data_IF_302263692102
#
_entry.id   IF_302263692102
#
_cell.length_a   1.000
_cell.length_b   1.000
_cell.length_c   1.000
_cell.angle_alpha   90.00
_cell.angle_beta   90.00
_cell.angle_gamma   90.00
#
_symmetry.space_group_name_H-M   'P 1'
#
loop_
_entity.id
_entity.type
_entity.pdbx_description
1 polymer ?
#
# COMPACT_ATOMS: atom_id res chain seq x y z
N UNK A 1 -21.83 -11.84 -22.31
CA UNK A 1 -20.26 -12.33 -21.91
C UNK A 1 -19.06 -12.38 -22.32
N UNK A 2 -18.30 -11.36 -23.09
CA UNK A 2 -17.39 -11.42 -23.17
C UNK A 2 -15.80 -11.58 -22.14
N UNK A 3 -14.95 -12.41 -22.42
CA UNK A 3 -14.21 -12.57 -21.05
C UNK A 3 -12.69 -12.10 -22.04
N UNK A 4 -11.80 -11.96 -21.61
CA UNK A 4 -10.77 -11.97 -21.38
C UNK A 4 -10.02 -12.80 -23.09
N UNK A 5 -9.52 -11.75 -23.51
CA UNK A 5 -9.11 -12.21 -25.04
C UNK A 5 -7.39 -11.48 -25.09
N UNK A 6 -7.15 -10.92 -23.70
CA UNK A 6 -5.36 -10.23 -23.68
C UNK A 6 -4.81 -11.91 -22.85
N UNK A 7 -5.05 -12.76 -22.76
CA UNK A 7 -4.41 -14.12 -22.33
C UNK A 7 -3.76 -14.77 -23.41
N UNK A 8 -4.55 -14.27 -24.85
CA UNK A 8 -4.14 -15.92 -26.01
C UNK A 8 -2.86 -15.53 -26.95
N UNK A 9 -2.98 -13.83 -26.54
CA UNK A 9 -1.27 -13.58 -27.87
C UNK A 9 -0.12 -13.47 -27.38
N UNK A 10 -0.20 -13.99 -26.51
CA UNK A 10 1.50 -14.82 -25.78
C UNK A 10 1.72 -16.05 -25.88
N UNK A 11 0.96 -16.83 -26.58
CA UNK A 11 1.26 -18.45 -26.84
C UNK A 11 1.92 -18.42 -28.09
N UNK A 12 1.44 -17.65 -29.61
CA UNK A 12 1.96 -18.02 -30.92
C UNK A 12 3.27 -18.11 -31.13
N UNK A 13 4.24 -17.19 -30.38
CA UNK A 13 5.54 -17.47 -31.13
C UNK A 13 6.12 -18.37 -30.07
N UNK A 14 5.60 -19.13 -29.48
CA UNK A 14 6.91 -20.29 -28.57
C UNK A 14 7.44 -21.58 -29.91
N UNK A 15 8.66 -21.59 -29.94
CA UNK A 15 9.73 -22.74 -30.94
C UNK A 15 8.67 -23.48 -30.80
N UNK A 16 9.10 -24.43 -31.72
CA UNK A 16 8.10 -25.66 -31.93
C UNK A 16 8.86 -27.17 -30.80
N UNK A 17 9.41 -26.78 -30.47
CA UNK A 17 10.02 -28.26 -30.10
C UNK A 17 10.63 -28.13 -28.34
N UNK A 18 9.43 -27.58 -27.77
CA UNK A 18 9.71 -27.66 -25.94
C UNK A 18 8.96 -28.19 -25.39
N UNK A 19 9.34 -29.52 -24.92
CA UNK A 19 8.18 -30.22 -24.29
C UNK A 19 6.57 -29.64 -23.20
N UNK A 20 5.61 -29.79 -23.59
CA UNK A 20 4.54 -29.04 -23.17
C UNK A 20 5.08 -29.57 -21.49
N UNK A 21 5.58 -30.10 -20.60
CA UNK A 21 5.38 -29.70 -19.56
C UNK A 21 6.81 -28.79 -18.71
N UNK A 22 7.55 -28.36 -19.69
CA UNK A 22 8.48 -27.45 -19.91
C UNK A 22 7.85 -25.94 -20.02
N UNK A 23 7.15 -26.05 -20.89
CA UNK A 23 6.33 -24.73 -21.32
C UNK A 23 5.08 -24.28 -19.82
N UNK A 24 5.30 -24.90 -18.78
CA UNK A 24 4.13 -24.76 -18.00
C UNK A 24 5.09 -23.86 -16.66
N UNK A 25 6.64 -24.61 -16.92
CA UNK A 25 7.39 -23.79 -15.97
C UNK A 25 7.75 -22.86 -15.74
N UNK A 26 7.79 -22.44 -17.52
CA UNK A 26 8.24 -21.27 -17.92
C UNK A 26 7.08 -19.79 -17.70
N UNK A 27 6.14 -20.36 -17.80
CA UNK A 27 4.81 -19.69 -17.69
C UNK A 27 4.46 -19.01 -15.91
N UNK A 28 4.88 -19.73 -15.23
CA UNK A 28 4.83 -19.19 -13.55
C UNK A 28 6.05 -18.51 -13.51
N UNK A 29 7.04 -17.86 -14.27
CA UNK A 29 8.36 -18.09 -14.17
C UNK A 29 8.67 -16.38 -14.41
N UNK A 30 7.91 -15.57 -14.96
CA UNK A 30 8.40 -14.36 -15.50
C UNK A 30 7.04 -13.41 -15.43
N UNK A 31 7.05 -12.65 -14.13
CA UNK A 31 7.32 -11.15 -14.05
C UNK A 31 8.63 -11.04 -13.30
N UNK A 32 9.33 -10.04 -13.68
CA UNK A 32 10.71 -9.51 -13.00
C UNK A 32 10.88 -9.55 -11.51
N UNK A 33 11.96 -10.03 -11.78
CA UNK A 33 13.35 -9.89 -9.97
C UNK A 33 12.72 -9.90 -8.99
N UNK A 34 12.86 -10.39 -7.56
CA UNK A 34 13.19 -11.11 -7.07
C UNK A 34 12.30 -11.97 -5.88
N UNK A 35 13.62 -13.10 -5.71
CA UNK A 35 12.96 -14.04 -4.69
C UNK A 35 11.98 -15.08 -4.93
N UNK A 36 12.62 -16.52 -5.22
CA UNK A 36 12.56 -17.93 -4.36
C UNK A 36 11.04 -18.02 -5.00
N UNK A 37 10.96 -18.36 -6.40
CA UNK A 37 9.80 -19.62 -6.76
C UNK A 37 9.26 -20.42 -5.91
N UNK A 38 8.60 -21.02 -5.22
CA UNK A 38 8.41 -22.02 -4.20
C UNK A 38 7.50 -22.97 -5.15
N UNK A 39 8.60 -24.49 -5.58
CA UNK A 39 8.81 -25.41 -6.71
C UNK A 39 7.74 -26.15 -5.12
N UNK A 40 6.29 -26.42 -6.05
CA UNK A 40 5.94 -27.62 -5.42
C UNK A 40 6.17 -28.86 -6.31
N UNK A 41 7.43 -29.65 -5.62
CA UNK A 41 7.83 -30.78 -5.75
C UNK A 41 6.67 -31.80 -5.08
N UNK A 42 5.47 -32.56 -5.84
CA UNK A 42 4.72 -33.50 -5.79
C UNK A 42 5.67 -34.96 -5.60
N UNK A 43 6.51 -35.62 -5.14
CA UNK A 43 7.09 -36.85 -5.34
C UNK A 43 6.10 -37.64 -4.32
N UNK A 44 5.22 -38.51 -4.66
CA UNK A 44 4.72 -39.90 -4.12
C UNK A 44 5.49 -40.82 -3.58
N UNK A 45 5.52 -41.22 -2.68
CA UNK A 45 6.21 -42.10 -2.22
C UNK A 45 5.96 -42.45 -0.50
N UNK A 46 5.06 -43.50 -0.11
CA UNK A 46 4.64 -44.03 1.44
C UNK A 46 5.98 -44.06 2.41
N UNK A 47 5.32 -43.56 3.22
CA UNK A 47 6.08 -44.23 4.47
C UNK A 47 4.95 -43.79 5.90
N UNK A 48 4.35 -44.67 6.76
CA UNK A 48 3.11 -44.27 7.76
C UNK A 48 4.03 -43.70 9.06
N UNK A 49 3.68 -42.24 9.25
CA UNK A 49 3.77 -41.58 10.27
C UNK A 49 3.14 -40.70 10.15
N UNK A 50 2.46 -39.80 10.68
CA UNK A 50 1.71 -38.35 10.76
C UNK A 50 2.17 -37.53 11.17
N UNK A 51 3.81 -37.28 10.91
CA UNK A 51 4.96 -36.02 11.52
C UNK A 51 4.47 -34.86 10.48
N UNK A 52 4.31 -34.25 11.49
CA UNK A 52 4.05 -32.55 10.63
C UNK A 52 5.25 -31.54 11.22
N UNK A 53 5.45 -30.73 10.21
CA UNK A 53 6.07 -29.82 11.02
C UNK A 53 5.66 -28.37 10.46
N UNK A 54 6.06 -27.12 11.54
CA UNK A 54 5.52 -25.81 11.35
C UNK A 54 6.81 -25.28 10.35
N UNK A 55 6.36 -24.88 9.43
CA UNK A 55 7.72 -23.85 8.96
C UNK A 55 6.62 -22.68 8.31
N UNK A 56 7.93 -21.31 8.06
CA UNK A 56 7.51 -20.16 8.04
C UNK A 56 7.05 -20.34 6.37
N UNK A 57 5.95 -19.36 5.97
CA UNK A 57 5.61 -19.05 4.53
C UNK A 57 5.09 -17.18 4.17
N UNK A 58 5.49 -17.11 3.32
CA UNK A 58 5.42 -15.09 3.15
C UNK A 58 3.48 -15.69 3.14
N UNK A 59 3.01 -14.37 3.70
CA UNK A 59 1.99 -14.32 3.97
C UNK A 59 1.05 -14.56 2.64
N UNK A 60 2.01 -13.36 1.97
CA UNK A 60 1.14 -13.12 0.71
C UNK A 60 0.82 -13.67 -0.44
N UNK A 61 1.14 -15.30 -0.37
CA UNK A 61 1.47 -16.13 -1.25
C UNK A 61 0.75 -17.10 -0.61
N UNK A 62 0.37 -17.15 0.73
CA UNK A 62 -0.32 -18.27 1.40
C UNK A 62 -1.56 -17.54 1.15
N UNK A 63 -1.86 -16.70 0.99
CA UNK A 63 -3.31 -16.02 1.15
C UNK A 63 -4.09 -16.34 -0.95
N UNK A 64 -2.58 -16.12 -1.16
CA UNK A 64 -2.93 -16.03 -3.24
C UNK A 64 -3.19 -17.60 -3.52
N UNK A 65 -2.51 -18.32 -2.74
CA UNK A 65 -2.75 -19.78 -2.92
C UNK A 65 -3.91 -20.52 -2.32
N UNK A 66 -4.22 -20.18 -0.73
CA UNK A 66 -5.56 -20.88 0.10
C UNK A 66 -6.61 -20.03 0.29
N UNK A 67 -6.57 -18.44 -0.31
CA UNK A 67 -7.53 -17.34 -0.30
C UNK A 67 -7.25 -16.48 0.79
N UNK A 68 -7.61 -15.13 1.01
CA UNK A 68 -7.49 -13.75 1.53
C UNK A 68 -7.74 -14.50 3.18
N UNK A 69 -8.45 -15.32 3.88
CA UNK A 69 -8.84 -15.80 5.19
C UNK A 69 -8.20 -16.98 5.61
N UNK A 70 -6.93 -17.53 5.04
CA UNK A 70 -6.40 -17.95 5.18
C UNK A 70 -5.95 -18.85 6.63
N UNK A 71 -6.68 -19.64 7.37
CA UNK A 71 -6.60 -20.15 8.71
C UNK A 71 -7.64 -19.64 9.26
N UNK A 72 -8.46 -18.57 8.69
CA UNK A 72 -9.47 -18.15 9.96
C UNK A 72 -11.11 -17.83 8.50
N UNK A 73 -11.08 -18.99 7.58
CA UNK A 73 -11.65 -18.75 6.90
C UNK A 73 -13.75 -18.71 7.35
N UNK A 74 -13.65 -19.11 8.92
CA UNK A 74 -15.35 -18.86 9.48
C UNK A 74 -14.89 -17.17 10.07
N UNK A 75 -13.70 -16.55 9.89
CA UNK A 75 -14.17 -15.24 10.63
C UNK A 75 -14.10 -14.31 9.57
N UNK A 76 -14.75 -12.84 10.06
CA UNK A 76 -15.09 -11.79 9.24
C UNK A 76 -14.15 -10.23 9.44
N UNK A 77 -13.91 -9.96 8.86
CA UNK A 77 -13.31 -8.80 8.62
C UNK A 77 -14.25 -7.30 9.13
N UNK A 78 -13.69 -6.20 10.29
CA UNK A 78 -14.36 -5.30 10.48
C UNK A 78 -14.21 -4.11 9.99
N UNK A 79 -15.62 -3.41 9.76
CA UNK A 79 -15.66 -1.92 9.81
C UNK A 79 -15.71 -1.07 10.08
N UNK A 80 -15.02 -0.01 10.44
CA UNK A 80 -14.99 1.09 11.91
C UNK A 80 -15.57 2.60 10.91
N UNK A 81 -16.31 2.74 9.76
CA UNK A 81 -16.72 3.98 8.97
C UNK A 81 -18.00 3.59 8.31
N UNK A 82 -18.45 4.61 7.63
CA UNK A 82 -19.71 4.45 7.22
C UNK A 82 -19.64 5.09 5.95
N UNK A 83 -20.89 4.11 4.76
CA UNK A 83 -21.15 4.32 3.52
C UNK A 83 -21.90 5.64 3.46
N UNK A 84 -21.18 6.77 2.91
CA UNK A 84 -21.78 8.30 2.64
C UNK A 84 -22.21 8.16 1.71
N UNK A 85 -21.78 7.48 0.36
CA UNK A 85 -21.91 7.07 -1.02
C UNK A 85 -22.80 6.02 -1.70
N UNK A 86 -23.54 5.90 -2.57
CA UNK A 86 -23.75 5.12 -3.13
C UNK A 86 -22.71 4.35 -3.73
N UNK A 87 -22.74 3.08 -3.68
CA UNK A 87 -21.18 2.03 -3.60
C UNK A 87 -21.52 1.24 -5.06
N UNK A 88 -20.74 1.75 -6.09
CA UNK A 88 -20.82 0.55 -7.44
C UNK A 88 -19.98 -0.88 -6.90
N UNK A 89 -20.30 -1.41 -6.52
CA UNK A 89 -19.66 -2.94 -5.98
C UNK A 89 -19.26 -3.24 -7.48
N UNK A 90 -19.76 -3.41 -8.55
CA UNK A 90 -19.21 -3.66 -10.13
C UNK A 90 -18.28 -2.93 -9.77
N UNK A 91 -17.56 -1.98 -9.50
CA UNK A 91 -16.47 -1.24 -10.19
C UNK A 91 -15.66 -1.93 -9.18
N UNK A 92 -15.81 -2.82 -8.08
CA UNK A 92 -13.98 -3.45 -7.73
C UNK A 92 -13.36 -4.17 -8.58
N UNK A 93 -14.27 -4.86 -9.24
CA UNK A 93 -13.74 -5.51 -10.41
C UNK A 93 -12.81 -4.86 -11.24
N UNK A 94 -12.64 -3.54 -11.39
CA UNK A 94 -11.96 -2.63 -11.88
C UNK A 94 -11.04 -1.64 -11.20
N UNK A 95 -11.23 -2.19 -9.88
CA UNK A 95 -10.13 -1.21 -8.97
C UNK A 95 -9.00 -1.46 -9.32
N UNK A 96 -8.42 -2.61 -9.57
CA UNK A 96 -6.40 -2.33 -10.36
C UNK A 96 -6.21 -1.93 -11.18
N UNK A 97 -7.53 -1.43 -12.28
CA UNK A 97 -6.92 -0.61 -13.23
C UNK A 97 -7.54 0.72 -13.01
N UNK A 98 -8.54 0.83 -12.28
CA UNK A 98 -9.28 2.65 -11.89
C UNK A 98 -7.80 2.89 -10.88
N UNK A 99 -7.12 2.60 -9.92
CA UNK A 99 -6.28 3.08 -9.57
C UNK A 99 -5.17 3.26 -10.11
N UNK A 100 -4.74 2.54 -10.97
CA UNK A 100 -2.93 2.39 -11.96
C UNK A 100 -2.99 4.12 -12.38
N UNK A 101 -2.20 4.21 -12.20
CA UNK A 101 -1.26 5.57 -12.76
C UNK A 101 -1.26 5.61 -14.29
N UNK A 102 -1.92 6.68 -14.89
CA UNK A 102 -2.33 7.01 -16.22
C UNK A 102 -0.77 6.81 -17.04
N UNK A 103 0.32 7.82 -16.53
CA UNK A 103 1.72 7.86 -16.69
C UNK A 103 2.54 6.10 -16.49
N UNK A 104 2.74 5.82 -18.20
CA UNK A 104 3.34 4.44 -17.86
C UNK A 104 4.52 4.39 -17.20
N UNK A 105 5.23 5.17 -17.38
CA UNK A 105 6.33 5.40 -16.81
C UNK A 105 6.37 4.93 -15.16
N UNK A 106 5.25 5.26 -14.40
CA UNK A 106 5.14 5.08 -13.26
C UNK A 106 4.63 3.95 -12.70
N UNK A 107 4.13 2.75 -13.77
CA UNK A 107 3.84 1.35 -13.61
C UNK A 107 4.05 0.68 -13.10
N UNK A 108 5.89 0.83 -13.35
CA UNK A 108 6.82 -0.23 -12.47
C UNK A 108 6.56 0.29 -10.71
N UNK A 109 6.44 0.93 -10.80
CA UNK A 109 6.40 1.18 -9.13
C UNK A 109 5.07 1.27 -8.58
N UNK A 110 3.61 0.86 -9.03
CA UNK A 110 2.17 0.70 -8.86
C UNK A 110 2.41 -0.60 -8.17
N UNK A 111 1.90 -0.85 -6.99
CA UNK A 111 1.58 -2.90 -6.63
C UNK A 111 0.15 -2.80 -6.30
N UNK A 112 -0.16 -3.66 -7.54
CA UNK A 112 -1.94 -3.87 -7.55
C UNK A 112 -2.09 -5.39 -6.50
N UNK A 113 -1.71 -5.51 -5.91
CA UNK A 113 -1.84 -6.69 -4.89
C UNK A 113 -3.13 -6.42 -3.91
N UNK A 114 -2.86 -5.38 -3.30
CA UNK A 114 -4.24 -4.85 -2.32
C UNK A 114 -5.25 -4.79 -3.19
N UNK A 115 -5.27 -4.43 -4.21
CA UNK A 115 -6.64 -3.74 -5.41
C UNK A 115 -6.88 -5.31 -6.48
N UNK A 116 -6.19 -6.21 -6.30
CA UNK A 116 -6.79 -7.54 -6.81
C UNK A 116 -7.52 -8.89 -5.49
N UNK A 117 -7.15 -7.90 -4.65
CA UNK A 117 -7.96 -9.09 -3.33
C UNK A 117 -9.68 -9.62 -3.53
N UNK A 118 -10.12 -8.16 -4.12
CA UNK A 118 -11.86 -8.28 -3.62
C UNK A 118 -12.28 -9.79 -4.53
N UNK A 119 -11.99 -10.32 -5.56
CA UNK A 119 -12.20 -11.36 -6.22
C UNK A 119 -11.43 -12.24 -6.61
N UNK A 120 -10.13 -12.20 -6.18
CA UNK A 120 -9.49 -13.12 -5.79
C UNK A 120 -9.85 -14.45 -5.48
N UNK A 121 -9.73 -15.81 -6.14
CA UNK A 121 -9.93 -17.13 -6.42
C UNK A 121 -8.63 -18.21 -5.61
N UNK A 122 -9.17 -18.67 -4.73
CA UNK A 122 -7.86 -19.45 -3.79
C UNK A 122 -7.71 -20.96 -5.46
N UNK A 123 -5.99 -21.23 -5.42
CA UNK A 123 -6.22 -22.19 -6.13
C UNK A 123 -5.85 -23.35 -5.78
N UNK A 124 -5.73 -23.20 -4.37
CA UNK A 124 -6.21 -24.83 -2.94
C UNK A 124 -6.56 -25.00 -2.62
N UNK A 125 -7.46 -26.13 -2.09
CA UNK A 125 -8.05 -26.00 -0.92
C UNK A 125 -6.95 -26.15 0.11
N UNK A 126 -6.91 -25.87 1.17
CA UNK A 126 -6.08 -26.44 2.54
C UNK A 126 -6.68 -27.85 3.61
N UNK A 127 -6.27 -28.50 3.88
CA UNK A 127 -6.92 -30.02 4.32
C UNK A 127 -7.79 -29.54 5.83
N UNK A 128 -7.12 -28.69 6.79
CA UNK A 128 -7.23 -28.46 7.73
C UNK A 128 -8.08 -27.37 8.11
N UNK A 129 -8.93 -26.53 7.02
CA UNK A 129 -10.05 -25.94 6.67
C UNK A 129 -10.85 -25.74 5.14
N UNK A 130 -11.41 -26.48 4.73
CA UNK A 130 -11.88 -26.81 4.13
C UNK A 130 -13.34 -25.92 3.57
N UNK A 131 -13.46 -25.19 4.20
CA UNK A 131 -14.54 -24.09 3.87
C UNK A 131 -14.38 -23.17 2.83
N UNK A 132 -15.42 -23.15 1.91
CA UNK A 132 -15.52 -22.40 1.03
C UNK A 132 -15.46 -21.02 1.56
N UNK A 133 -14.49 -20.32 0.73
CA UNK A 133 -13.81 -19.01 1.23
C UNK A 133 -14.67 -18.11 0.44
N UNK A 134 -15.50 -16.98 1.31
CA UNK A 134 -16.54 -16.18 0.59
C UNK A 134 -15.49 -15.11 -0.13
N UNK A 135 -15.64 -14.60 -1.41
CA UNK A 135 -14.69 -13.26 -2.35
C UNK A 135 -14.80 -12.80 -1.64
N UNK A 136 -13.70 -11.54 -1.53
CA UNK A 136 -13.68 -10.30 -0.16
C UNK A 136 -14.40 -9.36 -0.48
N UNK A 137 -14.74 -9.12 -2.56
CA UNK A 137 -15.67 -8.42 -2.46
C UNK A 137 -17.29 -8.29 -2.01
N UNK A 138 -17.52 -9.75 -1.59
CA UNK A 138 -19.12 -9.45 -1.32
C UNK A 138 -19.41 -9.02 0.07
N UNK A 139 -18.25 -9.54 0.85
CA UNK A 139 -17.75 -8.96 2.53
C UNK A 139 -17.19 -7.17 2.35
N UNK A 140 -17.15 -6.50 1.21
CA UNK A 140 -16.14 -5.25 1.23
C UNK A 140 -17.53 -4.05 0.98
N UNK A 141 -17.57 -3.10 2.49
CA UNK A 141 -17.90 -2.53 2.41
C UNK A 141 -17.11 -1.07 2.40
N UNK A 142 -17.13 0.33 1.35
CA UNK A 142 -16.50 1.50 1.92
C UNK A 142 -17.22 2.52 3.12
N UNK A 143 -15.80 2.60 3.79
CA UNK A 143 -15.95 3.09 4.32
C UNK A 143 -15.66 5.22 4.45
N UNK A 144 -16.42 5.76 5.27
CA UNK A 144 -15.69 7.06 5.86
C UNK A 144 -15.34 7.69 6.76
N UNK A 145 -14.53 8.21 7.71
CA UNK A 145 -14.09 8.02 9.04
C UNK A 145 -13.87 10.04 9.03
N UNK A 146 -14.13 10.52 10.18
CA UNK A 146 -13.73 11.91 10.19
C UNK A 146 -12.18 12.31 10.42
N UNK A 147 -11.62 10.69 10.32
CA UNK A 147 -9.80 10.93 9.92
C UNK A 147 -9.19 11.05 8.60
N UNK A 148 -10.64 10.23 7.66
CA UNK A 148 -10.42 10.45 6.50
C UNK A 148 -10.91 11.65 5.73
N UNK A 149 -11.80 12.63 6.28
CA UNK A 149 -12.43 13.73 5.63
C UNK A 149 -11.13 14.70 5.99
N UNK A 150 -10.92 14.56 7.47
CA UNK A 150 -9.08 15.81 7.21
C UNK A 150 -8.43 15.28 6.48
N UNK A 151 -7.90 14.17 6.15
CA UNK A 151 -7.08 13.70 5.65
C UNK A 151 -7.12 14.35 3.51
N UNK A 152 -8.50 13.54 3.63
CA UNK A 152 -9.08 14.28 2.00
C UNK A 152 -9.04 15.93 2.04
N UNK A 153 -9.09 16.76 3.12
CA UNK A 153 -9.05 18.02 2.62
C UNK A 153 -7.39 18.90 2.80
N UNK A 154 -6.94 17.98 4.01
CA UNK A 154 -5.20 18.33 3.42
C UNK A 154 -4.78 18.08 2.51
N UNK A 155 -5.23 16.83 1.68
CA UNK A 155 -4.54 16.47 0.12
C UNK A 155 -5.16 17.73 -0.62
N UNK A 156 -6.08 18.10 -0.81
CA UNK A 156 -6.76 19.16 -1.94
C UNK A 156 -5.65 20.65 -1.31
N UNK A 157 -5.56 21.09 -0.21
CA UNK A 157 -5.15 22.29 -0.07
C UNK A 157 -3.37 21.84 0.02
N UNK A 158 -2.56 20.99 -0.39
CA UNK A 158 -1.44 20.70 -0.87
C UNK A 158 -1.62 20.66 -2.23
N UNK A 159 -2.50 19.96 -3.12
CA UNK A 159 -3.14 20.39 -4.33
C UNK A 159 -3.27 21.99 -5.13
N UNK A 160 -3.83 22.44 -4.14
CA UNK A 160 -4.21 24.12 -4.03
C UNK A 160 -2.88 24.57 -4.32
N UNK A 161 -1.72 24.01 -3.49
CA UNK A 161 -0.62 25.44 -3.79
C UNK A 161 0.73 24.44 -4.68
N UNK A 162 0.55 23.39 -5.14
CA UNK A 162 1.25 23.08 -6.77
C UNK A 162 0.11 23.91 -7.40
N UNK A 163 -1.11 23.91 -7.31
CA UNK A 163 -1.81 24.50 -8.99
C UNK A 163 -1.27 25.71 -8.84
N UNK A 164 -1.11 26.48 -7.77
CA UNK A 164 -0.72 27.56 -7.98
C UNK A 164 0.56 28.31 -8.21
N UNK A 165 1.16 27.20 -7.83
CA UNK A 165 2.76 27.41 -8.40
C UNK A 165 3.05 26.83 -9.50
N UNK A 166 1.96 26.54 -10.00
CA UNK A 166 2.11 26.09 -11.97
C UNK A 166 3.36 27.09 -12.92
N UNK A 167 3.64 27.13 -13.42
CA UNK A 167 4.71 27.67 -14.37
C UNK A 167 4.54 27.79 -15.43
N UNK A 168 5.20 28.21 -16.52
CA UNK A 168 4.78 28.51 -18.20
C UNK A 168 5.14 27.01 -18.63
N UNK A 169 6.15 25.84 -18.17
CA UNK A 169 6.41 24.27 -18.15
C UNK A 169 5.51 23.54 -17.32
N UNK A 170 3.75 24.02 -17.03
CA UNK A 170 2.93 23.09 -16.71
C UNK A 170 3.46 23.03 -14.73
N UNK A 171 2.95 22.25 -14.07
CA UNK A 171 2.61 21.72 -12.90
C UNK A 171 4.46 21.45 -12.64
N UNK A 172 4.70 21.82 -11.15
CA UNK A 172 5.93 21.31 -10.68
C UNK A 172 6.20 19.77 -10.23
N UNK A 173 6.90 19.31 -11.39
CA UNK A 173 6.94 17.65 -11.35
C UNK A 173 8.28 16.81 -10.96
N UNK A 174 9.12 18.42 -10.80
CA UNK A 174 10.25 18.32 -9.74
C UNK A 174 10.06 17.77 -8.51
N UNK A 175 8.86 17.81 -7.59
CA UNK A 175 8.18 17.34 -6.53
C UNK A 175 7.85 16.07 -7.08
N UNK A 176 8.37 15.29 -5.65
CA UNK A 176 7.80 14.49 -5.70
C UNK A 176 7.46 13.77 -3.98
N UNK A 177 5.86 13.48 -4.02
CA UNK A 177 5.30 13.01 -2.67
C UNK A 177 5.45 12.21 -2.23
N UNK A 178 5.45 11.46 -1.04
CA UNK A 178 5.22 10.12 -0.13
C UNK A 178 4.02 10.42 0.87
N UNK A 179 3.42 9.76 0.72
CA UNK A 179 2.34 9.77 2.14
C UNK A 179 2.45 9.09 2.50
N UNK A 180 2.65 8.67 4.21
CA UNK A 180 2.71 7.77 4.96
C UNK A 180 1.72 7.92 6.14
N UNK A 181 0.66 7.97 5.94
CA UNK A 181 -0.10 7.40 7.55
C UNK A 181 -0.98 6.57 7.12
N UNK A 182 -1.99 6.63 8.02
CA UNK A 182 -2.70 5.08 8.32
C UNK A 182 -3.46 5.05 6.95
N UNK A 183 -3.55 3.80 6.55
CA UNK A 183 -4.18 3.26 5.08
C UNK A 183 -5.25 4.27 4.48
N UNK A 184 -6.40 4.31 5.53
CA UNK A 184 -7.71 4.90 5.05
C UNK A 184 -7.30 6.35 4.75
N UNK A 185 -6.50 6.82 5.87
CA UNK A 185 -6.27 8.39 5.53
C UNK A 185 -5.05 8.87 4.05
N UNK A 186 -4.11 7.69 4.06
CA UNK A 186 -3.51 8.01 2.57
C UNK A 186 -4.13 7.91 1.87
N UNK A 187 -5.16 6.46 1.48
CA UNK A 187 -6.02 7.01 0.57
C UNK A 187 -6.64 8.15 0.48
N UNK A 188 -7.17 8.31 1.44
CA UNK A 188 -8.26 10.08 1.40
C UNK A 188 -7.31 10.84 0.72
N UNK A 189 -6.39 11.55 1.53
CA UNK A 189 -5.50 12.15 1.01
C UNK A 189 -5.13 12.10 -0.42
N UNK A 190 -4.73 10.72 -0.62
CA UNK A 190 -4.12 10.86 -2.32
C UNK A 190 -5.62 11.65 -3.47
N UNK A 191 -6.41 10.98 -2.78
CA UNK A 191 -7.93 11.33 -3.38
C UNK A 191 -7.80 12.89 -3.27
N UNK A 192 -8.13 13.78 -2.35
CA UNK A 192 -8.17 14.98 -2.04
C UNK A 192 -7.23 15.83 -3.13
N UNK A 193 -5.60 15.28 -3.40
CA UNK A 193 -4.43 15.47 -4.20
C UNK A 193 -4.35 15.12 -5.73
N UNK A 194 -5.94 14.14 -5.93
CA UNK A 194 -5.45 14.17 -7.44
C UNK A 194 -5.53 14.59 -8.47
N UNK A 195 -5.87 15.75 -7.87
CA UNK A 195 -6.38 16.75 -9.24
C UNK A 195 -4.42 17.35 -9.95
N UNK A 196 -3.78 17.49 -8.53
CA UNK A 196 -2.43 17.60 -8.94
C UNK A 196 -1.29 16.90 -8.43
N UNK A 197 -1.74 15.67 -8.14
CA UNK A 197 -0.85 14.64 -8.46
C UNK A 197 -1.37 13.86 -9.09
N UNK A 198 -0.73 12.38 -8.99
CA UNK A 198 -0.85 11.05 -9.84
C UNK A 198 -0.63 10.07 -8.84
N UNK A 199 -1.48 9.90 -8.36
CA UNK A 199 -1.36 8.74 -6.85
C UNK A 199 -0.56 7.50 -7.67
N UNK A 200 0.39 6.56 -7.04
CA UNK A 200 0.92 5.75 -7.27
C UNK A 200 0.84 5.13 -5.77
N UNK A 201 -0.26 3.68 -5.79
CA UNK A 201 -0.47 3.46 -4.84
C UNK A 201 0.77 1.90 -4.48
N UNK A 202 1.54 1.54 -3.33
CA UNK A 202 2.63 0.30 -3.15
C UNK A 202 1.89 -0.14 -1.96
N UNK A 203 0.40 -0.87 -2.03
CA UNK A 203 0.09 -2.04 -0.94
C UNK A 203 0.37 -3.10 -1.27
N UNK A 204 1.46 -3.86 -1.14
CA UNK A 204 1.63 -5.26 -1.00
C UNK A 204 1.36 -6.77 -0.33
N UNK A 205 -0.08 -6.25 0.08
CA UNK A 205 -0.76 -7.46 1.01
C UNK A 205 -1.99 -7.79 0.86
N UNK A 206 -2.49 -8.03 1.70
CA UNK A 206 -4.17 -8.82 1.29
C UNK A 206 -4.19 -8.45 2.42
N UNK A 207 -5.67 -8.37 2.63
CA UNK A 207 -6.16 -8.82 3.81
C UNK A 207 -7.07 -9.69 4.58
N UNK A 208 -6.36 -9.66 5.59
CA UNK A 208 -7.15 -11.15 6.72
C UNK A 208 -7.82 -10.53 8.04
N UNK A 209 -8.58 -11.62 8.49
CA UNK A 209 -9.22 -11.12 9.74
C UNK A 209 -8.75 -11.07 11.16
N UNK A 210 -7.56 -11.63 11.06
CA UNK A 210 -6.37 -11.65 12.35
C UNK A 210 -5.31 -10.72 11.67
N UNK A 211 -5.53 -9.99 10.58
CA UNK A 211 -4.32 -9.37 10.07
C UNK A 211 -3.65 -8.30 10.95
N UNK A 212 -2.44 -8.55 10.77
CA UNK A 212 -1.71 -6.98 11.86
C UNK A 212 -2.31 -6.01 11.42
N UNK A 213 -1.39 -5.38 9.97
CA UNK A 213 -2.25 -4.61 9.31
C UNK A 213 -3.33 -5.00 8.96
N UNK A 214 -4.49 -3.54 8.61
CA UNK A 214 -5.81 -4.23 8.52
C UNK A 214 -6.19 -3.19 7.39
N UNK A 215 -5.62 -4.01 6.06
CA UNK A 215 -5.56 -3.51 4.87
C UNK A 215 -7.28 -3.37 4.25
N UNK A 216 -8.19 -4.26 5.49
CA UNK A 216 -9.31 -4.04 4.76
C UNK A 216 -10.05 -2.80 4.95
N UNK A 217 -9.55 -2.04 5.51
CA UNK A 217 -9.93 -0.70 5.59
C UNK A 217 -9.43 0.29 4.93
N UNK A 218 -8.18 -0.02 4.58
CA UNK A 218 -7.67 0.83 3.07
C UNK A 218 -8.03 0.34 1.96
N UNK A 219 -8.33 -0.65 1.71
CA UNK A 219 -9.07 -1.39 0.53
C UNK A 219 -10.79 -0.63 0.37
N UNK A 220 -11.51 -0.57 1.68
CA UNK A 220 -12.49 -0.35 1.72
C UNK A 220 -12.51 1.74 1.62
N UNK A 221 -11.51 2.27 2.14
CA UNK A 221 -11.55 4.04 1.89
C UNK A 221 -11.13 3.71 0.06
N UNK A 222 -10.32 2.80 -0.23
CA UNK A 222 -10.38 3.06 -1.65
C UNK A 222 -11.46 2.81 -2.54
N UNK A 223 -12.12 1.61 -2.33
CA UNK A 223 -13.35 1.45 -2.64
C UNK A 223 -14.36 2.82 -2.72
N UNK A 224 -14.22 3.59 -1.16
CA UNK A 224 -15.56 5.14 -1.21
C UNK A 224 -14.68 6.31 -2.48
N UNK A 225 -13.19 5.84 -2.81
CA UNK A 225 -12.66 7.10 -3.52
C UNK A 225 -12.35 6.45 -4.73
N UNK A 226 -12.90 5.82 -5.33
CA UNK A 226 -12.59 4.99 -6.65
C UNK A 226 -12.88 5.81 -7.64
N UNK A 227 -14.29 6.24 -7.85
CA UNK A 227 -14.61 7.06 -8.52
C UNK A 227 -13.73 8.41 -8.86
N UNK A 228 -12.92 9.11 -7.84
CA UNK A 228 -12.39 10.42 -7.81
C UNK A 228 -11.02 10.11 -8.69
N UNK A 229 -10.42 8.97 -8.54
CA UNK A 229 -9.05 8.50 -8.99
C UNK A 229 -9.91 7.94 -10.51
N UNK A 230 -10.75 7.45 -11.04
CA UNK A 230 -10.92 7.05 -12.47
C UNK A 230 -10.83 8.36 -12.88
N UNK A 231 -11.65 8.98 -12.54
CA UNK A 231 -11.79 10.48 -13.41
C UNK A 231 -10.42 11.60 -13.67
N UNK A 232 -9.53 11.37 -12.61
CA UNK A 232 -8.26 12.12 -12.30
C UNK A 232 -7.06 11.64 -13.72
N UNK A 233 -7.11 10.90 -14.49
CA UNK A 233 -6.62 10.32 -15.43
C UNK A 233 -6.56 11.23 -16.79
N UNK A 234 -6.30 12.51 -16.55
CA UNK A 234 -6.60 13.62 -17.64
C UNK A 234 -5.76 14.30 -17.47
N UNK A 235 -3.86 14.29 -17.79
CA UNK A 235 -3.08 15.32 -17.95
C UNK A 235 -2.06 15.19 -17.02
N UNK A 236 -0.90 15.91 -17.62
CA UNK A 236 0.46 15.69 -16.78
C UNK A 236 0.10 16.16 -15.24
N UNK A 237 0.50 15.37 -14.20
CA UNK A 237 0.71 15.55 -12.93
C UNK A 237 2.16 15.74 -12.07
N UNK A 238 2.14 15.82 -11.22
CA UNK A 238 3.13 15.76 -10.07
C UNK A 238 2.98 13.97 -9.96
N UNK A 239 3.94 13.53 -8.77
CA UNK A 239 4.04 12.22 -8.91
C UNK A 239 3.62 12.02 -7.31
N UNK A 240 2.62 11.14 -6.92
CA UNK A 240 2.38 11.03 -5.13
C UNK A 240 2.05 9.18 -5.15
N UNK A 241 3.42 9.21 -4.43
CA UNK A 241 3.24 7.98 -3.17
C UNK A 241 2.76 7.78 -2.45
N UNK A 242 1.67 6.76 -2.60
CA UNK A 242 0.50 6.04 -1.39
C UNK A 242 1.41 4.97 -0.75
N UNK A 243 1.57 4.92 0.85
CA UNK A 243 1.93 3.85 1.50
C UNK A 243 0.99 4.36 2.61
N UNK A 244 0.99 2.49 3.69
CA UNK A 244 0.30 2.55 4.72
C UNK A 244 1.07 2.47 5.77
N UNK A 245 1.29 3.65 6.54
CA UNK A 245 1.98 3.66 7.62
C UNK A 245 2.18 2.52 8.56
N UNK A 246 0.83 1.86 8.48
CA UNK A 246 0.57 0.29 9.37
C UNK A 246 1.27 -1.10 8.71
N UNK A 247 1.62 -0.70 7.62
CA UNK A 247 2.37 -1.84 6.90
C UNK A 247 3.52 -2.14 8.28
N UNK A 248 4.09 -1.25 9.01
CA UNK A 248 5.29 -1.79 9.60
C UNK A 248 4.51 -2.43 11.08
N UNK A 249 3.56 -2.70 11.60
CA UNK A 249 2.91 -2.22 13.10
C UNK A 249 3.37 -3.34 13.43
N UNK A 250 3.54 -3.30 15.11
CA UNK A 250 3.97 -4.70 15.81
C UNK A 250 2.99 -6.05 15.66
N UNK A 251 4.08 -7.03 15.56
CA UNK A 251 3.81 -8.39 15.39
C UNK A 251 4.35 -9.06 16.95
N UNK A 252 3.33 -9.56 17.58
CA UNK A 252 3.93 -10.14 18.72
C UNK A 252 3.31 -11.67 18.79
N UNK A 253 2.58 -12.33 18.62
CA UNK A 253 1.65 -13.33 18.79
C UNK A 253 1.61 -14.04 17.56
N UNK A 254 2.12 -15.28 17.27
CA UNK A 254 1.86 -16.25 15.91
C UNK A 254 0.35 -17.45 15.96
N UNK A 255 -0.18 -16.88 17.42
CA UNK A 255 -1.23 -18.08 17.74
C UNK A 255 -2.52 -17.03 17.54
N UNK A 256 -2.36 -15.97 17.85
CA UNK A 256 -3.73 -14.62 17.37
C UNK A 256 -3.29 -14.09 15.87
N UNK A 257 -2.59 -13.26 15.55
CA UNK A 257 -2.14 -12.42 14.29
C UNK A 257 -2.00 -13.32 13.31
N UNK A 258 -1.79 -12.83 12.28
CA UNK A 258 -1.64 -12.82 11.01
C UNK A 258 -0.50 -11.60 10.35
N UNK A 259 0.32 -12.33 10.10
CA UNK A 259 1.39 -11.17 9.72
C UNK A 259 1.49 -11.13 8.03
N UNK A 260 0.33 -10.22 7.56
CA UNK A 260 0.68 -9.75 6.25
C UNK A 260 1.30 -7.85 6.23
N UNK A 261 2.17 -8.03 7.49
CA UNK A 261 3.38 -6.88 6.81
C UNK A 261 4.19 -7.24 5.55
N UNK A 262 4.40 -5.89 5.16
CA UNK A 262 5.32 -5.96 3.77
C UNK A 262 6.20 -4.17 4.13
N UNK A 263 6.89 -4.26 3.10
CA UNK A 263 7.52 -2.93 3.00
C UNK A 263 7.56 -2.60 1.59
N UNK A 264 7.48 -0.90 2.26
CA UNK A 264 7.17 0.14 0.64
C UNK A 264 8.47 -0.06 -0.49
N UNK A 265 7.37 -0.03 -1.45
CA UNK A 265 8.58 -0.16 -2.50
C UNK A 265 8.42 1.19 -3.53
N UNK A 266 9.38 2.05 -3.31
CA UNK A 266 10.07 3.21 -4.02
C UNK A 266 10.78 3.13 -5.12
N UNK A 267 10.60 3.89 -6.15
CA UNK A 267 11.85 4.31 -6.65
C UNK A 267 13.08 4.47 -6.04
N UNK A 268 14.07 4.00 -6.95
CA UNK A 268 15.64 4.56 -6.50
C UNK A 268 15.65 5.87 -6.74
N UNK A 269 16.58 6.70 -6.13
CA UNK A 269 17.43 7.60 -5.53
C UNK A 269 17.38 8.19 -7.26
N UNK A 270 17.99 7.35 -8.29
CA UNK A 270 18.58 7.63 -9.28
C UNK A 270 17.21 7.75 -10.47
N UNK A 271 16.62 6.55 -10.26
CA UNK A 271 15.30 6.65 -10.99
C UNK A 271 14.77 8.07 -10.97
N UNK A 272 14.34 8.65 -9.44
CA UNK A 272 13.56 9.78 -9.31
C UNK A 272 14.17 10.96 -9.84
N UNK A 273 15.47 11.01 -9.57
CA UNK A 273 16.35 12.06 -10.51
C UNK A 273 16.62 12.14 -11.96
N UNK A 274 16.39 11.02 -12.14
CA UNK A 274 16.55 10.91 -14.33
C UNK A 274 14.97 11.58 -14.41
N UNK A 275 13.51 11.34 -13.86
CA UNK A 275 12.53 11.53 -14.08
C UNK A 275 12.65 13.25 -13.68
N UNK A 276 13.59 14.31 -13.42
CA UNK A 276 13.17 15.24 -12.88
C UNK A 276 12.98 15.39 -11.40
N UNK A 277 13.38 14.81 -11.11
CA UNK A 277 12.47 14.91 -9.55
C UNK A 277 13.81 15.65 -8.48
N UNK A 278 13.43 16.61 -7.71
CA UNK A 278 14.62 17.74 -6.94
C UNK A 278 14.40 17.35 -5.29
N UNK A 279 13.04 17.17 -5.34
CA UNK A 279 12.85 17.38 -4.05
C UNK A 279 11.52 16.02 -3.82
N UNK A 280 11.60 15.72 -2.36
CA UNK A 280 10.58 14.76 -2.01
C UNK A 280 10.28 15.13 -0.80
N UNK A 281 9.07 14.97 -0.80
CA UNK A 281 8.28 15.91 0.38
C UNK A 281 7.15 14.25 1.38
N UNK A 282 7.76 13.70 2.03
CA UNK A 282 7.20 12.82 3.22
C UNK A 282 6.56 13.13 3.70
N UNK A 283 5.14 13.39 3.32
CA UNK A 283 4.12 13.44 4.25
C UNK A 283 3.67 12.43 5.23
N UNK A 284 3.40 13.07 6.73
CA UNK A 284 3.04 11.79 7.90
C UNK A 284 1.59 12.25 8.85
N UNK A 285 0.95 11.77 9.43
CA UNK A 285 -0.40 11.71 9.91
C UNK A 285 -0.01 13.34 10.43
N UNK A 286 0.50 13.36 11.57
CA UNK A 286 0.55 14.11 12.90
C UNK A 286 2.28 14.87 12.71
N UNK A 287 2.23 15.33 13.77
CA UNK A 287 3.38 16.67 14.58
C UNK A 287 4.72 15.69 15.55
N UNK A 288 3.78 14.84 16.02
CA UNK A 288 4.71 13.32 16.68
C UNK A 288 5.72 12.59 15.74
N UNK A 289 4.95 12.65 14.70
CA UNK A 289 6.15 12.20 14.38
C UNK A 289 7.42 12.76 13.41
N UNK A 290 7.95 12.35 13.87
CA UNK A 290 9.25 13.41 13.71
C UNK A 290 10.57 12.46 12.73
N UNK A 291 10.48 10.82 12.69
CA UNK A 291 11.41 10.28 11.46
C UNK A 291 10.19 9.68 10.85
N UNK A 292 11.20 9.35 9.52
CA UNK A 292 10.50 8.55 8.38
C UNK A 292 9.93 6.60 9.08
N UNK A 293 9.27 6.01 8.21
CA UNK A 293 9.54 4.45 8.75
C UNK A 293 10.99 4.01 8.80
N UNK A 294 10.96 3.10 8.87
CA UNK A 294 11.82 2.18 8.92
C UNK A 294 12.64 1.54 8.10
N UNK A 295 11.78 1.04 7.22
CA UNK A 295 12.04 0.98 5.91
C UNK A 295 11.96 2.32 4.98
N UNK A 296 11.99 3.09 5.24
CA UNK A 296 12.69 4.45 4.15
C UNK A 296 13.77 5.03 4.43
N UNK A 297 14.40 4.54 5.39
CA UNK A 297 15.44 5.66 5.72
C UNK A 297 16.65 5.63 4.49
N UNK A 298 16.93 3.90 4.15
CA UNK A 298 17.99 4.07 3.22
C UNK A 298 17.56 4.70 1.84
N UNK A 299 16.59 4.41 1.77
CA UNK A 299 16.17 5.03 0.64
C UNK A 299 16.08 6.96 0.86
N UNK A 300 15.49 7.25 1.86
CA UNK A 300 16.15 8.62 1.71
C UNK A 300 17.25 9.36 2.15
N UNK A 301 18.67 8.36 2.65
CA UNK A 301 19.54 8.56 2.53
C UNK A 301 19.90 8.38 1.09
N UNK A 302 19.75 7.54 0.22
CA UNK A 302 20.02 7.50 -0.95
C UNK A 302 19.66 8.78 -1.64
N UNK A 303 18.50 9.17 -1.29
CA UNK A 303 17.97 10.59 -2.37
C UNK A 303 18.46 11.53 -1.31
N UNK A 304 19.47 11.77 -0.30
CA UNK A 304 19.82 13.08 -0.38
C UNK A 304 21.64 12.82 -0.35
N UNK A 305 22.11 11.65 -1.01
CA UNK A 305 23.05 11.38 -1.29
C UNK A 305 23.12 11.93 -3.15
N UNK A 306 21.89 11.89 -3.55
CA UNK A 306 22.06 11.94 -4.81
C UNK A 306 21.48 13.43 -5.19
N UNK A 307 21.26 14.56 -3.71
CA UNK A 307 21.16 15.45 -3.28
C UNK A 307 19.75 16.03 -4.27
N UNK A 308 18.73 14.94 -3.84
CA UNK A 308 17.21 15.40 -3.76
C UNK A 308 17.12 16.05 -2.15
N UNK A 309 16.68 17.37 -2.10
CA UNK A 309 15.84 17.50 -1.42
C UNK A 309 15.06 16.87 -0.63
N UNK A 310 15.21 15.89 0.59
CA UNK A 310 13.72 15.32 1.43
C UNK A 310 13.42 16.18 2.44
N UNK A 311 12.36 16.63 2.15
CA UNK A 311 11.88 17.44 3.38
C UNK A 311 10.28 16.64 4.29
N UNK A 312 10.39 17.11 5.40
CA UNK A 312 8.77 16.16 6.44
C UNK A 312 8.09 17.24 6.37
N UNK A 313 6.44 16.73 6.25
CA UNK A 313 5.45 17.58 6.47
C UNK A 313 4.23 16.81 7.37
N UNK A 314 3.77 17.46 8.14
CA UNK A 314 2.50 16.72 8.96
C UNK A 314 1.26 17.40 8.10
N UNK A 315 0.74 16.74 8.17
CA UNK A 315 -0.59 16.63 7.43
C UNK A 315 -1.63 17.55 8.61
N UNK A 316 -1.26 17.31 9.46
CA UNK A 316 -2.17 18.10 10.48
C UNK A 316 -1.96 19.36 10.68
N UNK A 317 -0.75 20.36 10.10
CA UNK A 317 -0.41 21.43 9.80
C UNK A 317 -1.81 22.28 8.52
N UNK A 318 -2.62 21.44 8.12
CA UNK A 318 -3.42 21.89 7.14
C UNK A 318 -4.74 21.70 7.96
N UNK A 319 -5.26 22.66 8.46
CA UNK A 319 -6.63 23.15 9.21
C UNK A 319 -7.68 24.05 7.74
N UNK A 320 -8.88 24.25 8.71
CA UNK A 320 -10.03 25.05 8.56
C UNK A 320 -9.40 26.28 8.98
N UNK A 321 -9.65 27.75 8.13
CA UNK A 321 -9.85 29.32 8.44
C UNK A 321 -11.00 28.96 9.50
N UNK A 322 -11.19 28.95 11.16
CA UNK A 322 -12.16 29.29 11.90
C UNK A 322 -12.94 30.67 11.40
N UNK A 323 -11.92 31.41 10.75
CA UNK A 323 -12.78 32.98 10.98
C UNK A 323 -13.33 33.25 9.25
N UNK A 324 -13.21 32.26 8.66
CA UNK A 324 -13.54 32.87 6.98
C UNK A 324 -14.79 32.59 6.73
N UNK A 325 -15.71 33.74 6.68
CA UNK A 325 -17.30 33.38 6.08
C UNK A 325 -17.57 32.29 5.14
N UNK A 326 -18.73 31.48 5.50
CA UNK A 326 -19.19 30.64 4.78
C UNK A 326 -19.51 31.28 3.08
N UNK A 327 -19.38 31.12 2.13
CA UNK A 327 -19.82 31.35 0.60
C UNK A 327 -21.44 30.72 0.82
N UNK A 328 -22.54 31.75 0.06
CA UNK A 328 -23.46 31.04 0.02
C UNK A 328 -23.49 30.02 -1.35
N UNK A 329 -22.69 29.86 -1.92
CA UNK A 329 -22.84 28.11 -2.53
C UNK A 329 -21.85 27.52 -2.25
N UNK A 330 -21.32 27.60 -1.24
CA UNK A 330 -20.31 26.63 -0.59
C UNK A 330 -21.16 25.42 -0.20
N UNK A 331 -19.92 24.28 -1.04
CA UNK A 331 -20.03 23.13 -1.37
C UNK A 331 -19.73 22.57 0.06
N UNK A 332 -20.15 20.65 0.48
CA UNK A 332 -19.96 20.13 0.99
C UNK A 332 -18.09 19.91 1.31
N UNK A 333 -17.93 20.81 0.63
CA UNK A 333 -15.98 20.43 0.48
C UNK A 333 -15.42 22.16 1.47
N UNK A 334 -16.70 23.04 2.14
CA UNK A 334 -16.35 23.69 3.55
C UNK A 334 -16.25 23.36 5.13
N UNK A 335 -15.48 24.15 5.79
CA UNK A 335 -14.40 24.97 4.86
C UNK A 335 -13.15 24.54 4.39
N UNK A 336 -12.72 24.87 3.42
CA UNK A 336 -11.13 24.91 2.78
C UNK A 336 -10.15 24.71 4.01
N UNK A 337 -8.99 23.76 3.96
CA UNK A 337 -7.94 23.92 4.54
C UNK A 337 -6.97 24.22 4.04
N UNK A 338 -6.32 25.41 5.06
CA UNK A 338 -5.27 25.43 4.94
C UNK A 338 -3.57 25.43 5.42
N UNK A 339 -2.43 25.41 4.95
CA UNK A 339 -1.17 25.81 5.46
C UNK A 339 -0.97 26.27 6.33
N UNK A 340 -0.77 26.03 7.93
CA UNK A 340 -1.05 26.82 8.94
C UNK A 340 -2.44 27.53 9.11
N UNK A 341 -3.34 26.92 8.50
CA UNK A 341 -5.08 27.43 9.77
C UNK A 341 -5.68 28.51 8.64
N UNK A 342 -5.00 29.44 8.10
CA UNK A 342 -5.57 30.51 7.17
C UNK A 342 -5.57 30.50 6.19
N UNK A 343 -6.14 31.49 5.07
CA UNK A 343 -6.24 31.78 3.69
C UNK A 343 -4.62 32.37 3.73
N UNK A 344 -4.52 33.19 4.55
CA UNK A 344 -3.65 34.55 4.38
C UNK A 344 -2.17 33.85 4.54
N UNK A 345 -2.32 32.77 5.30
CA UNK A 345 -0.89 31.88 5.48
C UNK A 345 -0.69 30.48 4.91
N UNK A 346 -1.51 30.31 3.66
CA UNK A 346 -1.36 29.43 3.10
C UNK A 346 -0.06 29.11 2.42
N UNK A 347 0.47 30.16 1.41
CA UNK A 347 1.29 30.44 0.43
C UNK A 347 2.74 30.08 1.24
N UNK A 348 2.72 30.56 2.70
CA UNK A 348 4.00 30.15 3.76
C UNK A 348 4.24 28.90 3.67
N UNK A 349 3.32 28.24 2.87
CA UNK A 349 4.48 26.55 2.52
C UNK A 349 5.94 26.81 1.66
N UNK A 350 5.68 28.02 0.85
CA UNK A 350 6.75 28.11 -0.28
C UNK A 350 8.13 28.85 0.91
N UNK A 351 8.02 29.19 1.54
CA UNK A 351 8.78 29.69 2.86
C UNK A 351 9.26 28.88 3.91
N UNK A 352 8.58 27.63 3.77
CA UNK A 352 9.60 26.78 4.63
C UNK A 352 10.01 25.97 4.30
N UNK A 353 9.41 25.71 2.68
CA UNK A 353 10.05 24.54 1.13
C UNK A 353 10.46 25.71 0.32
N UNK A 354 11.41 25.81 0.17
CA UNK A 354 12.11 26.94 -0.74
C UNK A 354 12.81 26.71 -1.60
N UNK A 355 11.81 25.37 -2.88
CA UNK A 355 11.50 25.07 -4.12
C UNK A 355 11.58 25.56 -5.33
N UNK A 356 11.00 27.16 -4.76
CA UNK A 356 10.90 28.00 -6.27
C UNK A 356 10.88 29.52 -5.86
N UNK A 357 10.38 30.49 -6.51
CA UNK A 357 10.92 32.07 -5.90
C UNK A 357 9.66 32.04 -4.76
N UNK A 358 10.08 32.93 -4.30
CA UNK A 358 8.87 33.44 -3.12
C UNK A 358 7.49 33.95 -3.46
N UNK A 359 6.56 33.77 -3.23
CA UNK A 359 5.21 34.13 -3.50
C UNK A 359 4.97 35.73 -3.08
N UNK A 360 4.15 35.91 -3.69
CA UNK A 360 4.02 37.30 -3.90
C UNK A 360 2.27 37.28 -4.20
N UNK A 361 1.83 38.09 -3.00
CA UNK A 361 2.32 39.17 -2.21
C UNK A 361 2.83 38.30 -1.35
N UNK A 362 3.29 38.83 -0.54
CA UNK A 362 4.31 38.01 1.35
C UNK A 362 3.25 37.42 1.53
N UNK A 363 3.39 35.82 2.09
CA UNK A 363 2.45 35.25 2.51
C UNK A 363 2.49 35.66 4.06
N UNK A 364 1.42 35.77 4.94
CA UNK A 364 1.39 35.37 6.61
C UNK A 364 2.00 34.50 7.45
N UNK A 365 2.83 34.77 8.44
CA UNK A 365 3.60 33.32 8.76
C UNK A 365 2.44 32.81 9.81
N UNK A 366 2.27 31.58 9.18
CA UNK A 366 1.41 30.64 10.56
C UNK A 366 1.87 30.85 11.88
N UNK A 367 0.63 31.29 12.75
CA UNK A 367 0.51 31.17 13.92
C UNK A 367 1.17 29.44 15.24
N UNK A 368 0.78 28.66 14.07
CA UNK A 368 0.68 27.71 14.29
C UNK A 368 2.24 26.68 14.24
N UNK A 369 2.47 25.82 15.03
CA UNK A 369 3.84 24.84 14.63
C UNK A 369 3.64 24.43 12.81
N UNK A 370 4.87 24.12 12.99
CA UNK A 370 5.10 23.39 11.43
C UNK A 370 5.89 22.38 11.44
N UNK A 371 5.77 21.57 11.83
CA UNK A 371 6.21 19.89 12.34
C UNK A 371 6.94 19.24 10.92
N UNK A 372 8.18 18.94 11.00
CA UNK A 372 9.12 18.53 9.83
C UNK A 372 9.71 19.40 8.78
N UNK A 373 9.53 20.97 9.09
CA UNK A 373 9.83 21.80 8.04
C UNK A 373 11.24 21.66 8.01
N UNK A 374 12.18 21.33 8.80
CA UNK A 374 13.46 21.53 9.60
C UNK A 374 14.03 19.88 9.35
N UNK A 375 13.15 18.83 9.29
CA UNK A 375 13.70 17.53 8.98
C UNK A 375 15.20 17.23 7.97
N UNK A 376 15.32 16.32 8.15
CA UNK A 376 16.56 15.77 7.15
C UNK A 376 16.77 14.25 7.26
N UNK A 377 17.08 13.50 6.34
CA UNK A 377 17.02 12.25 6.64
C UNK A 377 18.57 11.88 7.41
N UNK A 378 18.27 11.08 8.21
CA UNK A 378 19.91 10.85 8.91
C UNK A 378 19.87 9.17 9.04
N UNK A 379 20.99 9.00 8.65
CA UNK A 379 21.69 7.68 8.82
C UNK A 379 21.24 6.53 10.24
N UNK A 380 20.35 6.13 10.42
CA UNK A 380 20.31 5.10 11.39
C UNK A 380 19.99 3.35 11.08
N UNK A 381 20.76 2.86 12.30
CA UNK A 381 20.29 1.34 12.20
C UNK A 381 19.00 0.81 12.21
N UNK A 382 18.49 0.13 11.13
CA UNK A 382 16.74 -0.14 10.94
C UNK A 382 16.95 -1.63 11.46
N UNK A 383 16.10 -2.27 11.27
CA UNK A 383 15.32 -3.79 10.88
C UNK A 383 15.94 -4.47 9.00
N UNK A 384 15.37 -3.14 8.70
CA UNK A 384 15.74 -3.41 7.38
C UNK A 384 17.20 -2.51 6.63
N UNK A 385 18.23 -1.96 7.57
CA UNK A 385 19.23 -1.94 7.01
C UNK A 385 19.74 -2.78 6.59
N UNK A 386 20.75 -2.23 5.20
CA UNK A 386 21.35 -3.41 5.00
C UNK A 386 21.82 -3.28 3.07
N UNK A 387 23.37 -3.11 2.46
CA UNK A 387 23.72 -2.95 1.83
C UNK A 387 24.05 -4.33 1.22
N UNK A 388 22.75 -4.40 0.06
CA UNK A 388 23.47 -5.66 -0.93
C UNK A 388 23.69 -4.72 -2.25
N UNK A 389 25.16 -5.24 -2.62
CA UNK A 389 25.22 -5.26 -4.53
C UNK A 389 24.05 -5.09 -4.88
N UNK A 390 22.57 -5.39 -4.91
CA UNK A 390 22.00 -5.48 -6.16
C UNK A 390 20.68 -4.65 -5.88
N UNK A 391 20.76 -3.53 -4.85
CA UNK A 391 19.88 -2.69 -4.69
C UNK A 391 18.60 -3.35 -3.83
N UNK A 392 18.58 -4.36 -3.51
CA UNK A 392 17.16 -4.87 -2.66
C UNK A 392 17.37 -4.90 -1.09
N UNK A 393 16.16 -3.97 -0.84
CA UNK A 393 16.32 -4.01 0.42
C UNK A 393 16.43 -5.66 1.74
N UNK A 394 17.12 -5.15 2.88
CA UNK A 394 17.32 -6.40 3.63
C UNK A 394 16.06 -6.33 4.39
N UNK A 395 14.79 -7.61 4.41
CA UNK A 395 13.73 -8.19 5.12
C UNK A 395 13.96 -9.00 6.05
N UNK A 396 13.95 -8.67 7.28
CA UNK A 396 13.85 -9.72 8.24
C UNK A 396 13.41 -10.92 7.86
N UNK A 397 13.81 -12.28 8.47
CA UNK A 397 13.65 -13.10 7.45
C UNK A 397 12.25 -13.98 8.30
N UNK A 398 11.38 -13.33 9.23
CA UNK A 398 9.97 -13.70 9.76
C UNK A 398 9.10 -12.09 9.36
N UNK A 399 9.35 -11.55 9.25
CA UNK A 399 8.84 -10.44 8.55
C UNK A 399 7.99 -10.48 7.35
N UNK A 400 6.86 -10.13 7.25
CA UNK A 400 5.32 -10.97 6.39
C UNK A 400 5.43 -12.69 6.32
N UNK A 401 5.37 -13.23 7.21
CA UNK A 401 5.63 -14.48 7.39
C UNK A 401 4.46 -15.48 8.26
N UNK A 402 3.75 -15.78 7.90
CA UNK A 402 2.85 -16.78 8.79
C UNK A 402 3.32 -18.52 8.83
N UNK A 403 3.06 -18.85 10.17
CA UNK A 403 4.01 -20.35 10.35
C UNK A 403 2.61 -20.89 9.80
N UNK A 404 3.06 -22.17 8.95
CA UNK A 404 1.87 -23.22 8.78
C UNK A 404 2.72 -24.72 8.31
N UNK A 405 1.43 -25.71 8.85
CA UNK A 405 1.59 -27.01 9.19
C UNK A 405 2.08 -27.47 8.16
N UNK A 406 2.50 -28.57 7.59
CA UNK A 406 3.45 -29.09 6.69
C UNK A 406 3.70 -30.57 6.90
N UNK A 407 2.55 -31.41 6.43
CA UNK A 407 3.11 -32.72 6.34
C UNK A 407 4.21 -33.46 5.62
N UNK A 408 5.42 -33.65 6.68
CA UNK A 408 6.56 -34.77 6.69
C UNK A 408 6.54 -36.13 6.01
N UNK A 409 6.44 -35.50 4.10
CA UNK A 409 6.08 -36.89 3.39
C UNK A 409 5.69 -36.54 1.96
N UNK A 410 4.68 -35.70 2.23
CA UNK A 410 4.42 -35.23 1.04
C UNK A 410 4.32 -33.39 0.87
N UNK A 411 5.31 -32.83 1.56
CA UNK A 411 5.20 -31.33 2.12
C UNK A 411 4.19 -30.57 1.83
N UNK A 412 2.84 -31.51 1.57
CA UNK A 412 1.81 -30.58 1.59
C UNK A 412 1.15 -29.75 2.99
N UNK A 413 1.04 -28.75 2.42
CA UNK A 413 0.11 -27.33 3.32
C UNK A 413 -1.04 -27.88 4.04
N UNK A 414 -1.13 -28.01 5.21
CA UNK A 414 -2.12 -28.76 5.86
C UNK A 414 -3.03 -27.54 6.16
N UNK A 415 -2.56 -26.46 6.72
CA UNK A 415 -3.21 -25.41 7.20
C UNK A 415 -2.26 -24.47 8.03
N UNK A 416 -2.81 -22.63 8.32
CA UNK A 416 -2.01 -22.13 9.25
C UNK A 416 -2.15 -22.79 10.43
N UNK A 417 -1.13 -22.37 11.46
CA UNK A 417 -0.47 -22.64 12.61
C UNK A 417 -1.47 -22.15 13.43
N UNK A 418 -2.21 -21.29 13.01
CA UNK A 418 -3.15 -20.42 14.11
C UNK A 418 -4.47 -20.51 13.65
N UNK A 419 -4.71 -21.74 12.57
CA UNK A 419 -5.97 -22.43 12.23
C UNK A 419 -6.52 -23.34 14.11
N UNK A 420 -7.34 -23.27 14.49
CA UNK A 420 -8.01 -24.24 15.62
C UNK A 420 -9.06 -24.63 15.31
N UNK A 421 -9.31 -25.57 13.79
CA UNK A 421 -10.43 -26.29 13.54
C UNK A 421 -9.67 -27.81 13.40
N UNK A 422 -7.96 -27.88 13.33
CA UNK A 422 -7.68 -28.93 12.48
C UNK A 422 -7.23 -29.86 13.96
N UNK A 423 -7.65 -31.75 13.16
CA UNK A 423 -6.99 -32.40 14.56
C UNK A 423 -5.70 -32.73 14.91
N UNK A 424 -4.78 -31.57 14.27
CA UNK A 424 -3.03 -31.66 14.58
C UNK A 424 -2.69 -30.89 15.94
N UNK A 425 -3.82 -29.82 16.25
CA UNK A 425 -3.48 -28.95 17.48
C UNK A 425 -3.56 -29.78 18.78
N UNK A 426 -4.12 -31.48 18.34
CA UNK A 426 -4.62 -32.56 19.51
C UNK A 426 -3.50 -32.93 20.16
N UNK A 427 -1.93 -33.40 19.53
CA UNK A 427 -0.93 -34.33 19.00
C UNK A 427 -0.04 -33.66 20.42
N UNK A 428 -0.04 -32.17 20.68
CA UNK A 428 1.12 -31.76 21.39
C UNK A 428 0.90 -31.38 22.81
N UNK A 429 -0.33 -31.76 23.35
CA UNK A 429 -0.94 -31.95 25.05
C UNK A 429 -0.34 -33.55 25.50
N UNK A 430 0.87 -33.78 25.75
CA UNK A 430 1.55 -34.74 26.47
C UNK A 430 0.62 -34.87 27.81
N UNK A 431 0.26 -36.29 28.18
CA UNK A 431 -0.55 -36.64 29.55
C UNK A 431 -0.30 -36.05 30.34
N UNK A 432 -0.91 -35.83 31.34
CA UNK A 432 -0.42 -35.46 32.81
C UNK A 432 -1.59 -36.40 33.80
N UNK A 433 -1.25 -37.59 34.01
CA UNK A 433 -1.79 -38.53 35.12
C UNK A 433 -0.94 -38.34 36.23
#
# INVERSE_FOLDING_TARGET
MVGARWWHKGLVDAPKDASRRSAIMVALGVIGLSGVGAALAMVGDGCSGDDTEVQRKRALDMQRSFGWSFGAAQERVTFDGEARKPFDQAALARMSTDLRPADESLRAYYVPSLFESPYAVPTLVPEGDPAPVTPLGAALRPIFTPAMDRAYRSGKALASLLLAARTDSGLRRDIAVIVDMDGPESVAFAAGAAEAFEPVFTFDNWPHPRGVVKAHLTLAAAAYYQPLFARAQRGPRATMFVLDRQRLSAYSDDATQFDNRYVARLPAADALWARGVRHVLYVVPAEAVTTESDDLNDDFMACASRQIDVRMLAASVFSADAGEPRPANATEEWPPHYYGGRAASHGWFWMDYPWGPPPRPAPVEPAVQRPGKLYRPRQRVTPFSGSTLSGAQRVPETFGTVPVVVALGTGAILGAALSRSGSWNRASGGYGG
#
